data_IF_505570747427
#
_entry.id   IF_505570747427
#
_cell.length_a   1.000
_cell.length_b   1.000
_cell.length_c   1.000
_cell.angle_alpha   90.00
_cell.angle_beta   90.00
_cell.angle_gamma   90.00
#
_symmetry.space_group_name_H-M   'P 1'
#
loop_
_entity.id
_entity.type
_entity.pdbx_description
1 polymer ?
#
# COMPACT_ATOMS: atom_id res chain seq x y z
N UNK A 1 48.78 -4.71 25.47
CA UNK A 1 49.08 -3.56 24.11
C UNK A 1 48.51 -4.36 22.87
N UNK A 2 47.75 -4.36 22.45
CA UNK A 2 47.42 -4.53 20.77
C UNK A 2 48.16 -3.71 19.82
N UNK A 3 49.01 -4.68 18.85
CA UNK A 3 49.53 -4.12 17.86
C UNK A 3 49.23 -3.05 16.96
N UNK A 4 49.86 -2.41 16.78
CA UNK A 4 49.01 -0.95 15.68
C UNK A 4 48.57 -1.82 14.91
N UNK A 5 49.21 -2.70 13.58
CA UNK A 5 49.26 -3.47 12.77
C UNK A 5 47.30 -3.80 12.81
N UNK A 6 47.08 -4.39 14.31
CA UNK A 6 45.45 -5.13 14.49
C UNK A 6 44.88 -3.88 14.20
N UNK A 7 44.86 -3.18 14.83
CA UNK A 7 43.97 -1.70 15.12
C UNK A 7 43.58 -1.27 14.03
N UNK A 8 44.76 -1.28 12.81
CA UNK A 8 44.42 -0.38 11.49
C UNK A 8 43.43 -1.86 10.69
N UNK A 9 43.61 -3.04 10.75
CA UNK A 9 42.52 -4.04 10.81
C UNK A 9 41.46 -4.22 11.22
N UNK A 10 41.42 -4.08 12.03
CA UNK A 10 39.92 -3.70 12.72
C UNK A 10 39.41 -2.85 12.75
N UNK A 11 39.99 -1.51 12.41
CA UNK A 11 38.83 -0.69 11.73
C UNK A 11 38.56 -0.65 10.62
N UNK A 12 39.59 -0.94 9.52
CA UNK A 12 38.77 -0.89 7.74
C UNK A 12 38.40 -2.32 7.71
N UNK A 13 38.31 -3.38 8.33
CA UNK A 13 36.73 -4.63 8.78
C UNK A 13 35.64 -3.76 8.84
N UNK A 14 35.82 -3.07 10.14
CA UNK A 14 34.44 -1.73 10.40
C UNK A 14 33.75 -1.80 9.66
N UNK A 15 35.01 -0.75 8.41
CA UNK A 15 34.08 0.69 7.47
C UNK A 15 33.70 -0.43 6.64
N UNK A 16 34.22 -1.46 6.00
CA UNK A 16 33.68 -2.31 5.33
C UNK A 16 32.65 -3.08 5.33
N UNK A 17 32.45 -3.88 6.57
CA UNK A 17 31.32 -4.38 7.13
C UNK A 17 30.20 -3.22 7.22
N UNK A 18 30.33 -1.56 7.41
CA UNK A 18 29.56 -0.37 7.34
C UNK A 18 29.15 -0.45 6.17
N UNK A 19 30.23 0.02 5.10
CA UNK A 19 29.86 0.07 3.74
C UNK A 19 29.03 -1.14 3.10
N UNK A 20 29.34 -2.17 3.38
CA UNK A 20 28.30 -3.61 2.90
C UNK A 20 27.05 -3.35 3.53
N UNK A 21 26.52 -3.19 4.65
CA UNK A 21 25.64 -2.60 5.45
C UNK A 21 24.68 -1.27 4.35
N UNK A 22 25.32 -0.75 4.13
CA UNK A 22 24.78 0.11 3.46
C UNK A 22 23.85 0.36 2.16
N UNK A 23 25.37 -0.55 1.59
CA UNK A 23 24.91 -0.54 0.16
C UNK A 23 23.65 -1.85 0.61
N UNK A 24 23.50 -2.78 0.77
CA UNK A 24 22.13 -3.30 1.52
C UNK A 24 21.11 -3.05 1.86
N UNK A 25 21.24 -1.83 2.78
CA UNK A 25 19.99 -1.15 3.08
C UNK A 25 19.28 0.01 1.74
N UNK A 26 20.69 0.18 1.20
CA UNK A 26 20.60 1.27 -0.22
C UNK A 26 19.63 -0.27 -1.52
N UNK A 27 19.66 -1.07 -1.47
CA UNK A 27 18.86 -2.19 -1.58
C UNK A 27 17.79 -2.96 -2.04
N UNK A 28 17.81 -2.35 -0.35
CA UNK A 28 16.56 -2.59 0.32
C UNK A 28 15.36 -1.99 0.08
N UNK A 29 15.77 -0.38 0.34
CA UNK A 29 14.99 0.77 0.02
C UNK A 29 15.15 1.12 -1.71
N UNK A 30 15.76 0.27 -3.11
CA UNK A 30 15.81 0.50 -4.33
C UNK A 30 15.14 -0.27 -5.08
N UNK A 31 13.97 -1.17 -4.38
CA UNK A 31 13.43 -1.74 -5.08
C UNK A 31 12.02 -0.86 -5.07
N UNK A 32 11.52 -0.21 -6.48
CA UNK A 32 10.71 0.63 -7.01
C UNK A 32 9.58 -0.20 -6.65
N UNK A 33 9.09 0.53 -4.98
CA UNK A 33 7.45 -0.55 -5.34
C UNK A 33 6.82 -0.42 -6.05
N UNK A 34 6.25 -1.91 -7.03
CA UNK A 34 5.35 -1.72 -7.73
C UNK A 34 3.88 -1.45 -7.35
N UNK A 35 3.19 -0.96 -7.71
CA UNK A 35 1.59 -1.22 -7.18
C UNK A 35 0.93 -1.81 -8.12
N UNK A 36 0.27 -2.61 -7.95
CA UNK A 36 -0.91 -3.91 -8.63
C UNK A 36 -1.88 -2.93 -8.95
N UNK A 37 -2.58 -2.59 -10.16
CA UNK A 37 -3.64 -2.21 -10.17
C UNK A 37 -4.66 -3.38 -11.12
N UNK A 38 -5.66 -4.02 -10.21
CA UNK A 38 -6.69 -4.64 -11.26
C UNK A 38 -8.02 -4.23 -11.10
N UNK A 39 -8.96 -4.34 -12.27
CA UNK A 39 -9.60 -4.08 -12.19
C UNK A 39 -10.56 -2.56 -13.25
N UNK A 40 -11.29 -1.85 -12.99
CA UNK A 40 -11.56 -0.46 -14.00
C UNK A 40 -11.01 0.48 -13.29
N UNK A 41 -9.50 0.51 -13.13
CA UNK A 41 -8.32 1.73 -12.20
C UNK A 41 -8.32 2.52 -13.45
N UNK A 42 -8.85 3.83 -12.97
CA UNK A 42 -7.87 5.01 -13.86
C UNK A 42 -6.46 4.99 -14.21
N UNK A 43 -5.94 4.36 -15.04
CA UNK A 43 -4.39 4.45 -15.50
C UNK A 43 -4.22 6.02 -15.65
N UNK A 44 -4.41 6.90 -15.92
CA UNK A 44 -3.93 8.27 -15.66
C UNK A 44 -3.80 8.80 -14.47
N UNK A 45 -4.92 8.93 -13.84
CA UNK A 45 -4.93 9.24 -12.52
C UNK A 45 -4.23 8.33 -11.40
N UNK A 46 -4.10 7.33 -11.47
CA UNK A 46 -2.78 7.11 -10.97
C UNK A 46 -1.23 7.37 -11.30
N UNK A 47 -1.16 7.21 -12.27
CA UNK A 47 0.06 8.11 -13.38
C UNK A 47 0.63 9.49 -12.30
N UNK A 48 -0.69 10.10 -12.29
CA UNK A 48 -0.72 11.84 -11.79
C UNK A 48 -0.43 11.32 -10.10
N UNK A 49 -1.07 10.74 -9.65
CA UNK A 49 -0.45 9.94 -7.94
C UNK A 49 0.65 9.66 -8.00
N UNK A 50 1.49 8.75 -8.87
CA UNK A 50 2.47 9.00 -8.73
C UNK A 50 4.09 9.80 -9.39
N UNK A 51 3.41 10.75 -9.69
CA UNK A 51 4.11 12.02 -10.04
C UNK A 51 4.27 12.93 -9.06
N UNK A 52 3.20 12.82 -8.32
CA UNK A 52 2.36 13.55 -7.17
C UNK A 52 3.56 13.19 -6.33
N UNK A 53 3.64 11.97 -5.92
CA UNK A 53 4.84 11.25 -4.79
C UNK A 53 5.70 11.77 -5.19
N UNK A 54 6.39 11.42 -6.18
CA UNK A 54 7.95 11.59 -6.68
C UNK A 54 7.97 13.38 -6.52
N UNK A 55 7.35 14.11 -6.55
CA UNK A 55 7.57 15.58 -6.76
C UNK A 55 7.68 16.05 -5.13
N UNK A 56 6.55 15.50 -4.27
CA UNK A 56 6.26 16.10 -3.07
C UNK A 56 7.15 15.10 -2.00
N UNK A 57 7.33 14.10 -2.18
CA UNK A 57 8.22 13.24 -1.05
C UNK A 57 9.46 12.68 -1.61
N UNK A 58 9.52 12.51 -2.90
CA UNK A 58 10.59 12.08 -3.72
C UNK A 58 10.56 9.99 -3.33
N UNK A 59 9.16 9.74 -3.24
CA UNK A 59 8.74 8.28 -3.33
C UNK A 59 8.43 7.96 -5.11
N UNK A 60 9.06 7.30 -5.57
CA UNK A 60 9.35 6.64 -7.17
C UNK A 60 8.10 5.49 -6.95
N UNK A 61 7.28 5.31 -7.26
CA UNK A 61 6.17 4.14 -7.36
C UNK A 61 5.91 4.16 -8.72
N UNK A 62 5.52 2.75 -9.05
CA UNK A 62 5.53 2.40 -10.48
C UNK A 62 4.14 1.84 -10.70
N UNK A 63 3.00 2.17 -11.19
CA UNK A 63 1.60 1.16 -10.99
C UNK A 63 1.32 0.67 -12.16
N UNK A 64 1.18 -0.64 -12.43
CA UNK A 64 0.95 -1.97 -12.61
C UNK A 64 -0.70 -2.48 -13.19
N UNK A 65 -1.26 -2.71 -14.22
CA UNK A 65 -2.05 -2.78 -14.31
C UNK A 65 -2.03 -4.35 -15.22
N UNK A 66 -2.68 -5.40 -14.32
CA UNK A 66 -3.30 -6.97 -15.32
C UNK A 66 -4.32 -6.79 -15.26
N UNK A 67 -4.45 -8.25 -16.69
CA UNK A 67 -5.58 -8.12 -16.86
C UNK A 67 -5.71 -10.10 -15.96
N UNK A 68 -7.08 -10.42 -15.90
CA UNK A 68 -7.15 -11.48 -14.95
C UNK A 68 -6.02 -12.92 -15.41
N UNK A 69 -6.26 -12.66 -16.67
CA UNK A 69 -5.19 -14.00 -17.41
C UNK A 69 -3.96 -13.77 -16.94
N UNK A 70 -3.15 -12.90 -16.09
CA UNK A 70 -1.38 -12.91 -16.06
C UNK A 70 -1.57 -12.38 -14.71
N UNK A 71 -3.04 -12.68 -13.53
CA UNK A 71 -2.96 -11.99 -12.26
C UNK A 71 -1.82 -12.47 -11.38
N UNK A 72 -0.97 -12.05 -10.98
CA UNK A 72 0.29 -12.71 -9.78
C UNK A 72 0.38 -11.46 -8.94
N UNK A 73 -0.02 -11.83 -7.65
CA UNK A 73 -0.12 -10.98 -6.11
C UNK A 73 1.07 -11.06 -5.88
N UNK A 74 2.44 -12.02 -5.81
CA UNK A 74 3.08 -11.98 -5.48
C UNK A 74 4.53 -11.06 -5.61
N UNK A 75 4.43 -10.34 -6.18
CA UNK A 75 5.30 -9.43 -7.19
C UNK A 75 4.81 -8.28 -6.28
N UNK A 76 4.06 -7.53 -5.30
CA UNK A 76 4.11 -6.38 -5.51
C UNK A 76 3.28 -6.01 -4.03
N UNK A 77 3.75 -5.40 -3.14
CA UNK A 77 3.60 -4.75 -1.62
C UNK A 77 2.13 -4.41 -1.51
N UNK A 78 2.18 -3.54 -2.48
CA UNK A 78 0.69 -2.70 -2.58
C UNK A 78 0.15 -3.40 -3.84
N UNK A 79 -1.76 -3.63 -3.65
CA UNK A 79 -2.31 -4.01 -3.78
C UNK A 79 -3.27 -3.46 -4.40
N UNK A 80 -4.18 -2.70 -5.48
CA UNK A 80 -5.29 -1.56 -5.49
C UNK A 80 -6.51 -2.77 -5.78
N UNK A 81 -7.36 -2.75 -5.75
CA UNK A 81 -8.75 -3.76 -6.48
C UNK A 81 -9.47 -2.42 -6.77
N UNK A 82 -9.78 -2.13 -7.80
CA UNK A 82 -10.76 -0.94 -8.11
C UNK A 82 -12.08 -1.41 -8.51
N UNK A 83 -13.20 -0.77 -7.96
CA UNK A 83 -14.80 -1.06 -8.00
C UNK A 83 -14.96 -2.44 -7.54
N UNK A 84 -15.92 -3.71 -7.91
CA UNK A 84 -16.16 -4.54 -7.97
C UNK A 84 -15.35 -6.06 -8.09
N UNK A 85 -13.91 -5.10 -8.82
CA UNK A 85 -13.27 -6.03 -9.42
C UNK A 85 -12.89 -7.69 -8.65
N UNK A 86 -13.13 -7.41 -6.60
CA UNK A 86 -12.70 -8.29 -5.94
C UNK A 86 -13.76 -9.55 -5.96
N UNK A 87 -14.60 -9.48 -7.15
CA UNK A 87 -16.02 -10.47 -7.13
C UNK A 87 -15.25 -11.17 -8.04
N UNK A 88 -14.35 -10.91 -9.18
CA UNK A 88 -13.91 -11.94 -10.20
C UNK A 88 -13.02 -12.72 -9.71
N UNK A 89 -12.46 -12.69 -8.55
CA UNK A 89 -11.18 -13.02 -7.90
C UNK A 89 -11.27 -14.76 -8.13
N UNK A 90 -10.78 -15.35 -8.65
CA UNK A 90 -10.44 -17.19 -8.34
C UNK A 90 -10.40 -17.18 -7.01
N UNK A 91 -10.48 -18.80 -6.72
CA UNK A 91 -10.38 -19.41 -5.33
C UNK A 91 -8.42 -19.32 -4.94
N UNK A 92 -7.99 -19.55 -6.17
CA UNK A 92 -6.34 -19.06 -6.38
C UNK A 92 -5.70 -18.11 -5.85
N UNK A 93 -6.43 -17.03 -6.64
CA UNK A 93 -6.23 -15.37 -6.35
C UNK A 93 -6.50 -15.14 -5.00
N UNK A 94 -7.68 -15.71 -4.40
CA UNK A 94 -7.74 -15.09 -2.70
C UNK A 94 -7.22 -15.72 -1.99
N UNK A 95 -6.17 -17.50 -2.23
CA UNK A 95 -5.68 -17.99 -1.36
C UNK A 95 -4.16 -17.37 -1.48
N UNK A 96 -3.99 -16.86 -2.54
CA UNK A 96 -2.23 -15.93 -3.03
C UNK A 96 -2.38 -14.53 -2.33
N UNK A 97 -3.71 -13.85 -2.55
CA UNK A 97 -3.77 -12.38 -1.80
C UNK A 97 -3.79 -12.39 -0.66
N UNK A 98 -4.44 -13.25 0.31
CA UNK A 98 -4.40 -13.99 1.77
C UNK A 98 -2.76 -13.99 2.31
N UNK A 99 -2.20 -15.11 1.36
CA UNK A 99 -0.88 -15.04 1.94
C UNK A 99 -0.14 -13.83 1.48
N UNK A 100 -0.10 -13.11 0.57
CA UNK A 100 0.45 -11.67 0.64
C UNK A 100 0.36 -10.56 1.78
N UNK A 101 -1.04 -10.86 2.49
CA UNK A 101 -1.55 -9.92 3.35
C UNK A 101 -1.26 -9.82 4.55
N UNK A 102 -1.05 -11.17 5.09
CA UNK A 102 -0.57 -11.87 5.95
C UNK A 102 1.10 -11.80 6.17
N UNK A 103 1.79 -11.99 5.16
CA UNK A 103 3.04 -11.67 5.05
C UNK A 103 3.60 -10.08 4.88
N UNK A 104 2.26 -9.34 4.78
CA UNK A 104 3.14 -7.79 5.20
C UNK A 104 2.33 -6.69 3.85
N UNK A 105 1.77 -7.55 2.51
CA UNK A 105 1.22 -6.61 1.73
C UNK A 105 0.02 -5.91 1.78
N UNK A 106 -0.09 -4.64 1.71
CA UNK A 106 -1.57 -3.63 1.90
C UNK A 106 -2.56 -4.02 0.43
N UNK A 107 -3.21 -4.04 0.89
CA UNK A 107 -4.55 -4.10 -0.06
C UNK A 107 -5.52 -3.06 0.30
N UNK A 108 -6.15 -2.19 -0.54
CA UNK A 108 -6.99 -0.95 -0.94
C UNK A 108 -7.75 -2.03 -1.65
N UNK A 109 -9.23 -1.41 -1.77
CA UNK A 109 -10.49 -1.81 -2.06
C UNK A 109 -11.17 -0.25 -2.78
N UNK A 110 -10.63 -0.33 -3.73
CA UNK A 110 -11.30 1.73 -4.23
C UNK A 110 -12.35 1.41 -4.74
N UNK A 111 -13.62 1.99 -4.28
CA UNK A 111 -14.78 2.33 -4.50
C UNK A 111 -15.77 0.87 -4.63
N UNK A 112 -15.91 0.01 -3.56
CA UNK A 112 -16.50 -0.65 -3.37
C UNK A 112 -18.29 -0.21 -3.63
N UNK A 113 -19.10 -1.24 -3.83
CA UNK A 113 -20.83 -0.49 -3.96
C UNK A 113 -21.41 -1.11 -2.64
N UNK A 114 -20.75 -2.51 -2.40
CA UNK A 114 -22.40 -3.32 -1.42
C UNK A 114 -21.46 -3.68 -0.28
N UNK A 115 -21.93 -3.08 0.94
CA UNK A 115 -21.12 -3.59 2.12
C UNK A 115 -21.44 -5.08 2.26
N UNK A 116 -22.28 -5.61 1.78
CA UNK A 116 -22.37 -7.26 1.95
C UNK A 116 -21.78 -8.18 1.03
N UNK A 117 -21.46 -8.14 -0.05
CA UNK A 117 -20.79 -8.86 -0.98
C UNK A 117 -19.43 -8.44 -0.30
N UNK A 118 -18.66 -7.38 0.14
CA UNK A 118 -17.29 -7.32 0.47
C UNK A 118 -17.20 -7.73 1.65
N UNK A 119 -18.14 -7.78 2.89
CA UNK A 119 -17.83 -8.41 3.95
C UNK A 119 -18.09 -9.43 3.52
N UNK A 120 -18.58 -10.56 2.70
CA UNK A 120 -18.45 -11.96 2.16
C UNK A 120 -16.98 -12.19 1.65
N UNK A 121 -16.82 -11.37 0.71
CA UNK A 121 -15.08 -11.04 0.18
C UNK A 121 -13.89 -11.02 1.22
N UNK A 122 -14.25 -10.13 2.49
CA UNK A 122 -13.23 -10.19 3.47
C UNK A 122 -13.09 -11.52 4.32
N UNK A 123 -14.48 -11.67 4.43
CA UNK A 123 -14.57 -12.95 5.87
C UNK A 123 -13.72 -14.44 4.91
N UNK A 124 -14.08 -14.23 3.53
CA UNK A 124 -12.98 -15.64 2.47
C UNK A 124 -12.00 -14.84 2.65
N UNK A 125 -11.32 -14.25 2.60
CA UNK A 125 -9.93 -13.66 2.41
C UNK A 125 -9.45 -14.07 3.72
N UNK A 126 -9.75 -13.27 4.96
CA UNK A 126 -9.81 -12.79 5.51
C UNK A 126 -10.09 -13.47 7.48
N UNK A 127 -10.64 -14.70 7.07
CA UNK A 127 -11.52 -15.48 8.28
C UNK A 127 -11.38 -14.88 9.75
N UNK A 128 -9.96 -14.83 10.09
CA UNK A 128 -9.67 -14.37 11.68
C UNK A 128 -9.16 -13.34 11.92
N UNK A 129 -9.85 -12.59 11.09
CA UNK A 129 -9.54 -10.73 11.11
C UNK A 129 -10.67 -10.37 11.12
N UNK A 130 -11.53 -9.83 12.02
CA UNK A 130 -12.35 -9.41 11.64
C UNK A 130 -12.41 -7.51 11.39
N UNK A 131 -13.16 -7.49 10.52
CA UNK A 131 -13.42 -6.46 10.15
C UNK A 131 -13.70 -5.13 10.83
N UNK A 132 -12.90 -4.02 10.81
CA UNK A 132 -13.83 -3.05 11.33
C UNK A 132 -14.41 -1.65 10.42
N UNK A 133 -15.22 -1.41 10.98
CA UNK A 133 -15.95 0.13 10.35
C UNK A 133 -15.65 1.41 11.07
N UNK A 134 -14.94 2.31 10.35
CA UNK A 134 -14.13 3.95 10.62
C UNK A 134 -14.09 4.92 9.91
N UNK A 135 -14.57 5.96 10.29
CA UNK A 135 -14.18 7.00 9.40
C UNK A 135 -12.32 7.01 8.62
N UNK A 136 -12.43 7.44 7.45
CA UNK A 136 -11.18 7.53 6.58
C UNK A 136 -10.04 8.95 7.45
N UNK A 137 -10.47 9.50 8.52
CA UNK A 137 -10.23 10.56 8.82
C UNK A 137 -9.41 9.56 10.02
N UNK A 138 -9.68 8.47 11.13
CA UNK A 138 -9.15 7.55 11.86
C UNK A 138 -8.16 7.17 11.11
N UNK A 139 -8.11 6.41 10.09
CA UNK A 139 -6.67 5.80 9.56
C UNK A 139 -5.67 6.73 8.84
N UNK A 140 -6.11 8.25 8.34
CA UNK A 140 -4.80 9.31 8.52
C UNK A 140 -4.15 9.45 9.67
N UNK A 141 -4.20 9.31 10.74
CA UNK A 141 -3.63 9.73 11.56
C UNK A 141 -2.59 10.17 11.54
N UNK A 142 -1.93 9.95 10.55
CA UNK A 142 -0.47 11.02 9.93
C UNK A 142 -1.17 11.51 8.90
N UNK A 143 -1.47 12.69 8.64
CA UNK A 143 -1.77 13.08 7.24
C UNK A 143 -1.06 14.31 6.76
N UNK A 144 0.64 13.80 6.05
CA UNK A 144 1.23 14.92 6.15
C UNK A 144 1.56 15.62 4.75
N UNK A 145 0.33 15.07 3.79
CA UNK A 145 -0.02 15.41 2.58
C UNK A 145 -1.64 16.58 2.90
N UNK A 146 -2.03 17.05 4.51
CA UNK A 146 -2.75 17.69 4.65
C UNK A 146 -4.16 17.87 3.56
N UNK A 147 -4.53 16.87 3.86
CA UNK A 147 -6.02 16.09 3.37
C UNK A 147 -6.96 17.33 4.30
N UNK A 148 -8.05 17.37 3.32
CA UNK A 148 -9.67 18.13 4.35
C UNK A 148 -10.19 17.04 4.71
N UNK A 149 -10.13 16.95 5.36
CA UNK A 149 -10.61 16.05 6.40
C UNK A 149 -12.23 15.90 6.55
N UNK A 150 -12.43 17.19 6.68
CA UNK A 150 -13.74 17.51 6.61
C UNK A 150 -14.75 17.65 5.34
N UNK A 151 -14.47 17.39 4.66
CA UNK A 151 -14.68 17.18 3.10
C UNK A 151 -14.91 15.30 2.88
N UNK A 152 -14.17 14.97 3.85
CA UNK A 152 -14.01 12.85 3.47
C UNK A 152 -15.05 12.59 4.74
N UNK A 153 -16.31 12.75 4.62
CA UNK A 153 -17.57 11.94 5.22
C UNK A 153 -17.44 10.46 5.06
N UNK A 154 -16.72 9.72 4.37
CA UNK A 154 -17.18 8.49 4.23
C UNK A 154 -16.65 7.39 5.36
N UNK A 155 -17.38 5.98 5.07
CA UNK A 155 -17.21 5.33 6.06
C UNK A 155 -15.93 4.13 5.46
N UNK A 156 -14.96 3.10 6.14
CA UNK A 156 -14.06 2.53 5.47
C UNK A 156 -14.32 1.63 6.24
N UNK A 157 -13.85 0.21 5.10
CA UNK A 157 -14.27 -0.96 6.02
C UNK A 157 -12.64 -1.36 6.54
N UNK A 158 -12.30 -1.79 7.39
CA UNK A 158 -10.65 -2.14 7.51
C UNK A 158 -10.47 -3.47 8.10
N UNK A 159 -9.01 -3.58 8.06
CA UNK A 159 -8.58 -5.11 8.53
C UNK A 159 -7.08 -5.07 9.05
N UNK A 160 -7.09 -5.04 10.57
CA UNK A 160 -5.66 -4.71 11.10
C UNK A 160 -4.96 -6.31 11.53
N UNK A 161 -3.95 -6.52 11.05
CA UNK A 161 -3.16 -7.53 11.63
C UNK A 161 -1.73 -7.46 12.23
N UNK A 162 -1.87 -7.99 13.51
CA UNK A 162 -0.99 -7.40 14.37
C UNK A 162 -0.53 -5.78 15.09
N UNK A 163 -1.73 -4.95 15.16
CA UNK A 163 -2.01 -3.86 15.03
C UNK A 163 -1.70 -2.82 13.55
N UNK A 164 -1.57 -3.65 12.75
CA UNK A 164 -1.11 -2.89 11.46
C UNK A 164 -2.58 -3.06 10.50
N UNK A 165 -3.06 -1.81 10.00
CA UNK A 165 -3.72 -1.68 8.79
C UNK A 165 -3.14 -2.44 7.86
N UNK A 166 -3.77 -3.65 7.32
CA UNK A 166 -3.68 -4.49 6.10
C UNK A 166 -4.87 -4.43 4.77
N UNK A 167 -5.75 -3.99 5.20
CA UNK A 167 -6.67 -3.75 4.10
C UNK A 167 -7.53 -2.33 4.56
N UNK A 168 -7.31 -1.52 3.18
CA UNK A 168 -8.63 -0.54 3.71
C UNK A 168 -9.88 -0.70 2.28
N UNK A 169 -10.81 -0.58 2.51
CA UNK A 169 -12.07 -0.16 1.64
C UNK A 169 -12.61 0.87 1.60
N UNK A 170 -12.84 1.70 0.23
CA UNK A 170 -13.20 2.52 0.22
C UNK A 170 -14.87 2.84 -0.09
N UNK A 171 -15.61 3.30 0.56
CA UNK A 171 -17.34 3.24 -0.07
C UNK A 171 -17.86 4.14 -1.13
N UNK A 172 -18.16 3.34 -2.09
CA UNK A 172 -18.84 4.64 -3.27
C UNK A 172 -17.70 5.74 -3.10
N UNK A 173 -16.59 6.03 -3.15
CA UNK A 173 -15.64 6.91 -3.35
C UNK A 173 -14.32 6.03 -3.76
N UNK A 174 -13.67 7.21 -4.48
CA UNK A 174 -12.34 6.38 -5.72
C UNK A 174 -11.49 7.48 -5.08
N UNK A 175 -9.95 6.83 -4.92
CA UNK A 175 -8.97 8.00 -4.96
C UNK A 175 -8.34 8.21 -6.56
N UNK A 176 -9.04 7.25 -7.22
CA UNK A 176 -9.13 7.92 -8.46
C UNK A 176 -9.50 8.52 -9.50
N UNK A 177 -11.33 8.82 -9.07
CA UNK A 177 -12.32 9.08 -9.54
C UNK A 177 -13.72 9.60 -8.41
N UNK A 178 -12.93 10.52 -7.59
CA UNK A 178 -14.13 11.23 -6.69
C UNK A 178 -14.60 12.55 -7.38
N UNK A 179 -15.48 12.77 -6.76
CA UNK A 179 -16.03 14.58 -7.07
C UNK A 179 -15.18 15.62 -6.27
N UNK A 180 -14.06 15.09 -5.18
CA UNK A 180 -13.34 15.75 -4.44
C UNK A 180 -12.32 16.51 -5.56
N UNK A 181 -12.09 17.88 -5.63
CA UNK A 181 -10.78 18.40 -6.60
C UNK A 181 -9.60 17.45 -6.51
N UNK A 182 -9.56 17.82 -7.53
CA UNK A 182 -7.88 17.15 -7.99
C UNK A 182 -6.88 16.81 -7.31
N UNK A 183 -6.87 18.02 -6.72
CA UNK A 183 -5.75 18.44 -5.44
C UNK A 183 -5.87 17.27 -4.12
N UNK A 184 -7.29 17.22 -3.94
CA UNK A 184 -7.60 16.92 -2.85
C UNK A 184 -7.29 14.97 -2.74
N UNK A 185 -7.62 14.93 -4.23
CA UNK A 185 -7.78 13.38 -4.83
C UNK A 185 -6.30 12.59 -4.37
N UNK A 186 -5.21 13.23 -4.95
CA UNK A 186 -3.64 12.99 -4.79
C UNK A 186 -3.65 13.55 -3.60
N UNK A 187 -3.21 14.31 -2.56
CA UNK A 187 -3.44 14.44 -0.87
C UNK A 187 -3.86 12.82 -0.46
N UNK A 188 -4.96 12.56 -0.64
CA UNK A 188 -6.16 11.38 0.11
C UNK A 188 -4.67 10.35 -0.54
N UNK A 189 -4.46 9.52 -1.60
CA UNK A 189 -4.18 8.76 -1.76
C UNK A 189 -2.74 8.79 -1.46
N UNK A 190 -1.87 9.79 -1.81
CA UNK A 190 -0.94 9.87 -1.02
C UNK A 190 -0.32 9.76 0.21
N UNK A 191 -1.81 9.63 1.23
CA UNK A 191 -1.79 9.84 2.97
C UNK A 191 -1.83 8.49 2.83
N UNK A 192 -2.66 7.40 2.49
CA UNK A 192 -3.07 6.34 2.19
C UNK A 192 -1.77 5.55 2.25
N UNK A 193 -0.69 5.61 1.23
CA UNK A 193 0.32 4.79 0.45
C UNK A 193 1.36 5.35 1.36
N UNK A 194 1.20 7.15 1.97
CA UNK A 194 2.43 7.24 2.85
C UNK A 194 2.31 6.43 4.20
N UNK A 195 1.21 6.37 5.09
CA UNK A 195 1.05 5.77 5.82
C UNK A 195 1.21 4.07 6.37
N UNK A 196 0.62 3.74 4.61
CA UNK A 196 1.18 2.17 4.70
C UNK A 196 2.80 2.15 4.88
N UNK A 197 3.27 2.88 4.17
CA UNK A 197 4.83 2.80 3.61
C UNK A 197 5.73 3.44 5.33
N UNK A 198 4.89 3.87 6.10
CA UNK A 198 6.32 4.20 7.45
C UNK A 198 5.28 3.41 8.63
N UNK A 199 4.03 3.07 8.57
CA UNK A 199 3.27 2.20 9.26
C UNK A 199 3.91 0.74 9.24
N UNK A 200 4.54 0.17 8.60
CA UNK A 200 5.34 -0.80 7.88
C UNK A 200 6.83 -0.76 8.54
#
# INVERSE_FOLDING_TARGET
>A
KLKPKLLIMIKKLNITALLIMLIFINQLFAQSDKILLYGNCNIDEANKLSEYLKTTSNIDLAFEINDEANLVFSKYSLIFLCGNSYLKLSETHIKELNRMILNGSFLLIDNYKSDYTLSIFLKKLLAEYPEKNNSISEVLNNNPYRVNLDQLQFNTKQVYISEKLRVLALKEESIFESELNEDNNLRLGSSIIFNYLIGN
#
